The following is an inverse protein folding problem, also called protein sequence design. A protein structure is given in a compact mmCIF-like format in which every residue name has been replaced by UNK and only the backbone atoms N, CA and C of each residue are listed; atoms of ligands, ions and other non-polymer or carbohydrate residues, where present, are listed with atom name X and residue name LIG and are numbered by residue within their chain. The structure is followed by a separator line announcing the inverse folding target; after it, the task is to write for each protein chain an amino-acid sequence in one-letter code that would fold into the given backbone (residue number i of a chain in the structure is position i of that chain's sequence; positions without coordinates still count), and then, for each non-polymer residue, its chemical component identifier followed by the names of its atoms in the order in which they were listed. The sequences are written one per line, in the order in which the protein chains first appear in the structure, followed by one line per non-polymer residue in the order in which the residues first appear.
data_IF_898503992112
#
_entry.id   IF_898503992112
#
_cell.length_a   1.000
_cell.length_b   1.000
_cell.length_c   1.000
_cell.angle_alpha   90.00
_cell.angle_beta   90.00
_cell.angle_gamma   90.00
#
_symmetry.space_group_name_H-M   'P 1'
#
loop_
_entity.id
_entity.type
_entity.pdbx_description
1 polymer ?
#
# COMPACT_ATOMS: atom_id res chain seq x y z
N UNK A 1 -51.66 48.24 12.89
CA UNK A 1 -50.24 47.46 13.29
C UNK A 1 -50.35 46.50 14.97
N UNK A 2 -50.51 45.19 15.15
CA UNK A 2 -50.36 44.89 16.16
C UNK A 2 -49.26 44.78 16.55
N UNK A 3 -49.28 45.07 18.18
CA UNK A 3 -48.29 45.44 18.57
C UNK A 3 -47.58 43.66 18.71
N UNK A 4 -46.26 43.61 18.78
CA UNK A 4 -45.53 42.74 19.54
C UNK A 4 -45.36 42.28 20.62
N UNK A 5 -46.29 43.14 21.53
CA UNK A 5 -46.40 42.56 23.06
C UNK A 5 -46.89 41.52 24.18
N UNK A 6 -47.96 40.79 22.60
CA UNK A 6 -49.09 39.66 22.91
C UNK A 6 -48.15 38.58 23.10
N UNK A 7 -46.90 38.30 22.81
CA UNK A 7 -45.69 37.25 22.43
C UNK A 7 -45.97 36.24 24.53
N UNK A 8 -46.69 35.44 24.63
CA UNK A 8 -46.92 34.71 25.83
C UNK A 8 -45.53 34.45 26.43
N UNK A 9 -45.08 34.88 27.33
CA UNK A 9 -43.20 34.67 27.45
C UNK A 9 -43.48 32.75 27.50
N UNK A 10 -42.56 32.05 26.84
CA UNK A 10 -42.32 30.46 27.00
C UNK A 10 -42.34 30.04 28.24
N UNK A 11 -43.27 28.98 28.47
CA UNK A 11 -43.54 28.15 29.39
C UNK A 11 -42.14 27.82 30.21
N UNK A 12 -41.41 27.91 31.33
CA UNK A 12 -40.28 27.10 31.03
C UNK A 12 -40.37 26.10 31.39
N UNK A 13 -39.76 25.08 30.96
CA UNK A 13 -39.51 23.32 30.73
C UNK A 13 -39.52 23.30 31.98
N UNK A 14 -40.08 22.00 32.31
CA UNK A 14 -40.26 21.30 33.95
C UNK A 14 -38.94 20.31 33.66
N UNK A 15 -38.06 20.32 34.83
CA UNK A 15 -37.02 19.53 34.86
C UNK A 15 -37.36 18.37 35.82
N UNK A 16 -37.48 16.85 35.87
CA UNK A 16 -37.83 16.03 36.82
C UNK A 16 -36.46 15.84 37.67
N UNK A 17 -36.85 15.36 39.38
CA UNK A 17 -35.69 14.32 39.67
C UNK A 17 -35.23 13.52 39.05
N UNK A 18 -33.82 12.53 39.25
CA UNK A 18 -33.19 11.64 38.52
C UNK A 18 -34.20 10.08 38.52
N UNK A 19 -35.07 9.55 37.62
CA UNK A 19 -35.52 8.46 37.41
C UNK A 19 -34.72 6.98 37.18
N UNK A 20 -35.68 6.16 37.70
CA UNK A 20 -34.80 4.74 37.50
C UNK A 20 -35.83 4.09 35.56
N UNK A 21 -35.19 3.27 35.20
CA UNK A 21 -35.80 3.00 33.82
C UNK A 21 -37.24 1.59 34.56
N UNK A 22 -38.02 1.11 33.35
CA UNK A 22 -38.32 0.17 33.17
C UNK A 22 -37.91 -1.13 33.36
N UNK A 23 -38.26 -1.99 34.22
CA UNK A 23 -37.45 -3.12 33.45
C UNK A 23 -37.99 -4.38 32.80
N UNK A 24 -38.96 -4.41 32.52
CA UNK A 24 -39.76 -5.07 32.03
C UNK A 24 -39.27 -5.46 30.19
N UNK A 25 -38.96 -4.20 29.94
CA UNK A 25 -38.46 -4.12 28.01
C UNK A 25 -40.05 -4.03 27.50
N UNK A 26 -40.42 -3.64 27.89
CA UNK A 26 -42.42 -3.84 27.31
C UNK A 26 -42.79 -2.50 27.26
N UNK A 27 -43.42 -1.88 26.37
CA UNK A 27 -44.52 -0.80 26.73
C UNK A 27 -45.22 -0.57 27.96
N UNK A 28 -45.78 -1.05 28.39
CA UNK A 28 -46.46 -1.44 29.79
C UNK A 28 -46.14 -1.68 31.13
N UNK A 29 -44.26 -1.90 30.78
CA UNK A 29 -44.24 -1.61 31.78
C UNK A 29 -42.50 -1.00 31.97
N UNK A 30 -42.80 -0.11 31.04
CA UNK A 30 -41.77 1.27 31.14
C UNK A 30 -42.35 2.45 31.88
N UNK A 31 -41.29 2.99 32.56
CA UNK A 31 -41.26 4.28 32.96
C UNK A 31 -42.01 5.54 32.10
N UNK A 32 -43.35 5.84 32.94
CA UNK A 32 -43.59 7.04 32.30
C UNK A 32 -43.22 8.08 32.67
N UNK A 33 -42.58 9.17 31.45
CA UNK A 33 -42.47 10.46 31.65
C UNK A 33 -43.38 11.19 31.48
N UNK A 34 -42.62 12.28 32.72
CA UNK A 34 -43.92 13.42 32.93
C UNK A 34 -43.62 14.77 33.16
N UNK A 35 -42.07 14.65 32.51
CA UNK A 35 -41.22 16.76 32.61
C UNK A 35 -40.93 16.44 31.03
N UNK A 36 -41.00 17.18 30.96
CA UNK A 36 -40.34 18.10 29.70
C UNK A 36 -39.01 17.79 29.37
N UNK A 37 -38.06 17.66 30.41
CA UNK A 37 -36.58 17.18 30.81
C UNK A 37 -36.70 15.96 31.97
N UNK A 38 -36.09 14.71 31.31
CA UNK A 38 -36.31 13.79 32.05
C UNK A 38 -34.74 13.46 32.21
N UNK A 39 -34.33 13.37 33.86
CA UNK A 39 -32.66 12.49 33.16
C UNK A 39 -33.09 10.63 34.08
N UNK A 40 -32.77 10.05 33.30
CA UNK A 40 -32.55 8.25 33.84
C UNK A 40 -31.17 8.29 34.22
N UNK A 41 -30.82 7.83 35.52
CA UNK A 41 -29.48 7.69 36.23
C UNK A 41 -29.60 6.25 36.44
N UNK A 42 -30.92 5.53 36.53
CA UNK A 42 -30.44 3.76 36.76
C UNK A 42 -31.18 3.14 35.38
N UNK A 43 -30.77 2.19 34.76
CA UNK A 43 -31.37 1.23 34.14
C UNK A 43 -30.75 0.21 34.56
N UNK A 44 -31.23 -1.45 34.52
CA UNK A 44 -30.40 -2.69 34.85
C UNK A 44 -29.98 -2.94 33.98
N UNK A 45 -30.29 -3.22 33.00
CA UNK A 45 -30.08 -4.02 31.82
C UNK A 45 -30.08 -3.13 30.59
N UNK A 46 -29.69 -3.45 29.62
CA UNK A 46 -29.79 -2.97 27.87
C UNK A 46 -30.80 -3.03 27.69
N UNK A 47 -31.79 -1.82 27.26
CA UNK A 47 -33.17 -2.33 27.31
C UNK A 47 -34.11 -2.13 28.27
N UNK A 48 -33.64 -1.60 29.57
CA UNK A 48 -35.02 -1.06 30.14
C UNK A 48 -35.28 0.45 29.79
N UNK A 49 -36.68 0.43 29.65
CA UNK A 49 -37.50 1.18 28.95
C UNK A 49 -38.15 2.49 29.69
N UNK A 50 -38.02 3.92 29.23
CA UNK A 50 -39.03 4.34 29.68
C UNK A 50 -40.33 5.17 28.53
N UNK A 51 -41.62 5.07 29.03
CA UNK A 51 -42.79 5.81 27.96
C UNK A 51 -42.76 6.96 27.91
N UNK A 52 -42.55 7.76 26.33
CA UNK A 52 -43.17 8.70 26.27
C UNK A 52 -44.84 9.23 26.82
N UNK A 53 -45.27 10.49 27.20
CA UNK A 53 -46.66 10.71 27.68
C UNK A 53 -47.75 10.89 26.18
N UNK A 54 -48.77 10.42 26.43
CA UNK A 54 -49.68 10.81 24.91
C UNK A 54 -49.21 11.68 23.94
N UNK A 55 -49.12 11.65 22.64
CA UNK A 55 -48.93 12.82 21.58
C UNK A 55 -49.54 13.47 21.98
N UNK A 56 -48.93 14.95 21.78
CA UNK A 56 -49.98 15.76 21.37
C UNK A 56 -49.51 17.26 21.01
N UNK A 57 -49.58 17.57 20.02
CA UNK A 57 -48.95 18.15 18.95
C UNK A 57 -48.34 19.93 19.93
N UNK A 58 -47.19 19.78 19.50
CA UNK A 58 -46.02 20.54 19.85
C UNK A 58 -45.23 20.49 21.35
N UNK A 59 -45.64 19.09 22.02
CA UNK A 59 -45.16 18.68 23.08
C UNK A 59 -43.72 18.58 22.92
N UNK A 60 -43.05 18.08 23.77
CA UNK A 60 -41.04 18.63 23.79
C UNK A 60 -41.03 17.52 24.89
N UNK A 61 -40.27 16.84 24.63
CA UNK A 61 -39.41 15.84 25.92
C UNK A 61 -38.02 15.69 25.52
N UNK A 62 -37.25 15.91 26.61
CA UNK A 62 -35.91 15.39 26.13
C UNK A 62 -35.89 14.62 27.38
N UNK A 63 -34.64 13.15 26.75
CA UNK A 63 -34.32 12.44 27.55
C UNK A 63 -32.93 12.36 27.49
N UNK A 64 -32.26 12.45 28.97
CA UNK A 64 -31.07 12.55 28.92
C UNK A 64 -30.36 10.81 29.87
N UNK A 65 -29.50 10.13 29.16
CA UNK A 65 -29.52 8.45 29.78
C UNK A 65 -27.88 8.89 30.66
N UNK A 66 -28.49 9.48 31.78
CA UNK A 66 -27.06 9.29 32.55
C UNK A 66 -26.80 8.55 33.34
N UNK A 67 -27.43 7.15 32.87
CA UNK A 67 -26.69 5.58 33.15
C UNK A 67 -25.46 5.54 32.91
N UNK A 68 -24.26 4.79 33.70
CA UNK A 68 -23.11 5.20 33.37
C UNK A 68 -22.61 3.85 32.56
N UNK A 69 -23.50 2.79 32.32
CA UNK A 69 -23.25 1.89 31.11
C UNK A 69 -24.31 1.33 29.91
N UNK A 70 -25.89 1.53 30.29
CA UNK A 70 -26.97 0.79 30.02
C UNK A 70 -27.68 2.02 29.12
N UNK A 71 -27.82 1.12 27.72
CA UNK A 71 -28.46 1.70 26.92
C UNK A 71 -30.69 1.78 27.58
N UNK A 72 -31.08 2.80 27.00
CA UNK A 72 -32.59 2.94 27.28
C UNK A 72 -33.22 3.06 26.42
N UNK A 73 -33.98 2.27 26.33
CA UNK A 73 -35.52 2.15 25.11
C UNK A 73 -37.06 3.25 25.35
N UNK A 74 -36.98 3.76 24.36
CA UNK A 74 -38.46 4.76 24.29
C UNK A 74 -39.73 4.30 24.06
N UNK A 75 -40.59 4.21 25.04
CA UNK A 75 -41.92 3.69 24.21
C UNK A 75 -42.70 4.69 23.99
N UNK A 76 -43.24 4.59 22.58
CA UNK A 76 -44.75 5.52 22.73
C UNK A 76 -46.27 5.24 23.56
N UNK A 77 -46.53 6.10 24.01
CA UNK A 77 -47.79 6.48 25.05
C UNK A 77 -48.64 5.03 23.82
N UNK A 78 -49.86 4.21 24.51
CA UNK A 78 -50.54 3.71 23.58
C UNK A 78 -51.70 4.00 23.13
N UNK A 79 -51.27 3.74 21.42
CA UNK A 79 -52.20 3.61 20.63
C UNK A 79 -51.31 5.29 19.93
N UNK A 80 -49.84 5.62 20.16
CA UNK A 80 -49.46 6.71 19.55
C UNK A 80 -47.89 5.65 18.77
N UNK A 81 -47.15 6.35 17.96
CA UNK A 81 -45.90 6.23 17.11
C UNK A 81 -44.72 6.86 17.22
N UNK A 82 -43.63 6.32 17.00
CA UNK A 82 -42.37 6.91 16.86
C UNK A 82 -41.69 7.13 15.82
N UNK A 83 -41.40 8.29 14.89
CA UNK A 83 -40.81 7.89 13.47
C UNK A 83 -41.61 7.68 12.40
N UNK A 84 -42.72 7.71 12.88
CA UNK A 84 -43.34 6.93 11.54
C UNK A 84 -43.32 5.29 11.70
N UNK A 85 -42.94 4.89 13.09
CA UNK A 85 -43.33 3.26 13.14
C UNK A 85 -44.62 2.47 13.77
N UNK A 86 -44.14 1.38 13.71
CA UNK A 86 -45.46 0.89 13.76
C UNK A 86 -46.24 1.07 15.10
N UNK A 87 -47.31 1.35 15.38
CA UNK A 87 -48.19 1.75 16.61
C UNK A 87 -48.13 0.85 17.92
N UNK A 88 -47.47 1.53 18.97
CA UNK A 88 -47.13 1.11 20.40
C UNK A 88 -45.21 0.43 19.72
N UNK A 89 -45.20 0.24 18.94
CA UNK A 89 -43.57 -0.40 18.70
C UNK A 89 -42.58 0.86 19.59
N UNK A 90 -41.42 0.30 20.01
CA UNK A 90 -40.82 0.78 20.58
C UNK A 90 -39.30 1.72 19.71
N UNK A 91 -39.12 2.72 20.01
CA UNK A 91 -38.29 3.48 18.86
C UNK A 91 -37.17 2.39 19.13
N UNK A 92 -37.08 2.66 17.39
CA UNK A 92 -35.87 1.70 16.58
C UNK A 92 -34.37 1.82 17.28
N UNK A 93 -33.99 3.21 17.74
CA UNK A 93 -32.75 3.40 18.09
C UNK A 93 -32.85 4.01 19.69
N UNK A 94 -31.91 2.72 20.56
CA UNK A 94 -31.86 3.15 22.11
C UNK A 94 -31.29 4.04 22.37
N UNK A 95 -31.37 5.26 23.48
CA UNK A 95 -30.34 5.91 23.70
C UNK A 95 -29.12 5.64 24.26
N UNK A 96 -28.06 5.54 23.77
CA UNK A 96 -26.74 4.91 24.43
C UNK A 96 -26.28 6.22 25.94
N UNK A 97 -25.54 5.52 26.70
CA UNK A 97 -25.26 5.87 28.03
C UNK A 97 -23.95 7.06 27.91
N UNK A 98 -25.02 8.00 28.77
CA UNK A 98 -24.29 9.32 28.50
C UNK A 98 -25.35 10.70 27.09
N UNK A 99 -25.83 10.21 26.49
CA UNK A 99 -26.44 10.57 24.98
C UNK A 99 -27.23 11.36 26.01
N UNK A 100 -28.03 12.59 25.28
CA UNK A 100 -29.25 12.85 25.09
C UNK A 100 -30.28 12.93 23.91
N UNK A 101 -31.45 12.29 23.64
CA UNK A 101 -32.19 12.58 22.71
C UNK A 101 -33.19 13.44 22.79
N UNK A 102 -34.13 14.62 22.01
CA UNK A 102 -34.87 15.23 22.29
C UNK A 102 -36.10 14.41 21.21
N UNK A 103 -37.50 14.80 21.44
CA UNK A 103 -38.71 13.72 21.12
C UNK A 103 -39.47 15.06 21.02
N UNK A 104 -40.38 15.23 19.62
CA UNK A 104 -41.54 15.99 19.46
C UNK A 104 -42.59 15.63 19.18
N UNK A 105 -44.22 16.20 19.55
CA UNK A 105 -45.36 15.51 19.14
C UNK A 105 -45.46 16.38 17.99
N UNK A 106 -45.64 15.61 16.93
CA UNK A 106 -46.08 16.49 15.02
C UNK A 106 -47.46 16.42 15.56
N UNK A 107 -47.89 15.27 16.31
CA UNK A 107 -49.64 15.66 15.74
C UNK A 107 -49.93 14.52 17.18
N UNK A 108 -51.17 14.28 16.94
CA UNK A 108 -51.74 13.84 18.39
C UNK A 108 -52.01 12.03 18.64
N UNK A 109 -50.58 11.53 17.77
CA UNK A 109 -50.58 10.35 17.77
C UNK A 109 -49.43 9.49 17.66
N UNK A 110 -48.33 10.85 17.43
CA UNK A 110 -46.80 10.58 16.65
C UNK A 110 -46.32 11.63 17.37
N UNK A 111 -45.10 11.07 17.88
CA UNK A 111 -43.86 11.80 18.02
C UNK A 111 -42.31 11.47 16.92
N UNK A 112 -41.49 12.44 16.83
CA UNK A 112 -40.34 12.51 15.92
C UNK A 112 -38.85 13.04 17.21
N UNK A 113 -38.11 11.92 16.91
CA UNK A 113 -37.12 11.70 17.34
C UNK A 113 -36.28 12.96 16.83
N UNK A 114 -35.67 14.09 17.66
CA UNK A 114 -35.14 15.15 16.75
C UNK A 114 -33.63 14.72 17.31
N UNK A 115 -32.99 14.20 16.50
CA UNK A 115 -31.61 13.85 16.79
C UNK A 115 -30.99 12.31 16.52
N UNK A 116 -31.81 11.47 16.20
CA UNK A 116 -31.81 10.49 16.09
C UNK A 116 -30.28 10.10 15.36
N UNK A 117 -29.39 9.40 15.62
CA UNK A 117 -28.07 9.68 14.91
C UNK A 117 -27.64 9.09 13.72
N UNK A 118 -26.95 10.10 13.29
CA UNK A 118 -26.87 10.37 11.75
C UNK A 118 -26.13 8.71 10.99
N UNK A 119 -26.74 8.15 10.19
CA UNK A 119 -25.74 6.92 9.86
C UNK A 119 -24.23 7.21 9.44
N UNK A 120 -24.13 8.09 9.06
CA UNK A 120 -23.05 9.01 8.56
C UNK A 120 -21.65 8.78 9.49
N UNK A 121 -21.81 9.37 10.64
CA UNK A 121 -20.70 9.71 11.73
C UNK A 121 -19.45 8.52 11.82
N UNK A 122 -18.28 8.86 11.53
CA UNK A 122 -17.46 8.08 12.18
C UNK A 122 -16.94 7.65 13.34
N UNK A 123 -17.80 6.71 14.07
CA UNK A 123 -17.99 6.23 15.49
C UNK A 123 -16.68 5.24 15.53
N UNK A 124 -15.53 6.23 16.71
CA UNK A 124 -13.88 5.90 16.83
C UNK A 124 -14.27 3.78 17.00
N UNK A 125 -15.62 3.51 17.69
CA UNK A 125 -15.80 1.97 17.76
C UNK A 125 -15.13 0.85 16.54
N UNK A 126 -15.81 1.69 15.45
CA UNK A 126 -15.52 0.48 14.39
C UNK A 126 -14.36 1.10 13.32
N UNK A 127 -13.59 0.38 12.63
CA UNK A 127 -12.81 0.38 11.71
C UNK A 127 -13.67 1.04 10.29
N UNK A 128 -13.05 1.09 9.52
CA UNK A 128 -13.45 1.99 8.18
C UNK A 128 -14.48 1.12 7.52
N UNK A 129 -14.82 0.13 8.07
CA UNK A 129 -15.84 -1.34 7.61
C UNK A 129 -17.08 -0.51 8.11
N UNK A 130 -17.23 0.61 8.45
CA UNK A 130 -18.65 1.76 9.03
C UNK A 130 -18.84 1.91 7.76
N UNK A 131 -18.37 2.53 6.67
CA UNK A 131 -18.51 2.79 5.23
C UNK A 131 -19.05 1.79 4.45
N UNK A 132 -19.56 2.26 3.61
CA UNK A 132 -19.80 1.08 2.40
C UNK A 132 -18.63 0.58 2.18
N UNK A 133 -17.92 -0.52 1.19
CA UNK A 133 -17.58 -1.00 0.40
C UNK A 133 -16.86 0.40 -0.74
N UNK A 134 -16.12 0.78 -0.94
CA UNK A 134 -15.29 1.87 -1.69
C UNK A 134 -14.36 1.39 -2.28
N UNK A 135 -14.10 1.70 -3.47
CA UNK A 135 -13.44 1.39 -4.63
C UNK A 135 -12.06 2.09 -4.43
N UNK A 136 -11.03 1.81 -5.45
CA UNK A 136 -9.64 2.64 -5.02
C UNK A 136 -10.35 4.24 -6.15
N UNK A 137 -10.88 4.42 -7.18
CA UNK A 137 -11.80 5.36 -7.53
C UNK A 137 -12.40 5.99 -6.40
N UNK A 138 -13.02 5.82 -6.02
CA UNK A 138 -14.01 6.96 -5.24
C UNK A 138 -12.51 6.95 -4.04
N UNK A 139 -12.40 6.36 -3.30
CA UNK A 139 -11.15 6.32 -2.84
C UNK A 139 -10.13 7.89 -2.87
N UNK A 140 -9.33 7.75 -4.23
CA UNK A 140 -8.69 8.71 -4.99
C UNK A 140 -9.42 10.23 -5.07
N UNK A 141 -10.76 9.88 -5.06
CA UNK A 141 -11.64 11.29 -5.12
C UNK A 141 -11.65 12.17 -3.99
N UNK A 142 -11.37 12.03 -2.70
CA UNK A 142 -11.84 12.56 -1.31
C UNK A 142 -10.20 12.49 -0.89
N UNK A 143 -9.50 12.03 -0.80
CA UNK A 143 -8.15 12.89 -1.09
C UNK A 143 -7.31 13.69 -2.29
N UNK A 144 -6.55 14.26 -1.81
CA UNK A 144 -6.02 15.79 -2.48
C UNK A 144 -4.69 15.39 -2.55
N UNK A 145 -3.43 14.58 -2.29
CA UNK A 145 -2.43 14.58 -2.34
C UNK A 145 -1.88 13.40 -2.50
N UNK A 146 -2.83 12.41 -3.45
CA UNK A 146 -2.60 10.90 -4.02
C UNK A 146 -0.98 11.50 -4.38
N UNK A 147 -0.07 10.06 -5.08
CA UNK A 147 0.85 10.03 -5.72
C UNK A 147 0.12 8.79 -6.54
N UNK A 148 0.10 8.81 -7.93
CA UNK A 148 -0.11 7.52 -8.68
C UNK A 148 -1.96 7.23 -9.06
N UNK A 149 -2.15 6.89 -9.84
CA UNK A 149 -3.44 6.32 -9.85
C UNK A 149 -3.64 4.66 -10.40
N UNK A 150 -5.07 4.33 -10.53
CA UNK A 150 -4.92 2.94 -10.40
C UNK A 150 -5.69 2.12 -9.29
N UNK A 151 -5.58 1.05 -8.98
CA UNK A 151 -6.11 0.20 -8.15
C UNK A 151 -5.38 0.32 -6.97
N UNK A 152 -5.20 0.18 -5.25
CA UNK A 152 -4.55 0.19 -4.52
C UNK A 152 -4.17 -1.55 -4.71
N UNK A 153 -2.67 -1.11 -4.07
CA UNK A 153 -1.77 -2.34 -4.48
C UNK A 153 -2.01 -3.24 -2.64
N UNK A 154 -2.50 -4.58 -2.79
CA UNK A 154 -2.58 -5.01 -1.99
C UNK A 154 -2.59 -6.75 -2.68
N UNK A 155 -1.85 -6.67 -3.73
CA UNK A 155 -1.48 -7.82 -4.23
C UNK A 155 -0.37 -8.82 -4.11
N UNK A 156 0.22 -10.05 -3.60
CA UNK A 156 1.30 -10.91 -2.97
C UNK A 156 2.09 -10.54 -4.72
N UNK A 157 3.02 -9.74 -4.37
CA UNK A 157 3.86 -9.68 -6.00
C UNK A 157 3.37 -8.70 -6.95
N UNK A 158 3.08 -7.14 -6.92
CA UNK A 158 2.26 -6.26 -7.45
C UNK A 158 3.10 -6.41 -9.16
N UNK A 159 2.30 -6.56 -9.91
CA UNK A 159 2.93 -5.47 -11.12
C UNK A 159 2.53 -4.29 -11.09
N UNK A 160 3.58 -3.31 -11.08
CA UNK A 160 3.61 -2.04 -11.39
C UNK A 160 3.96 -1.33 -12.81
N UNK A 161 3.27 -0.79 -13.34
CA UNK A 161 3.24 -0.46 -14.81
C UNK A 161 4.29 0.93 -14.57
N UNK A 162 5.14 1.32 -15.34
CA UNK A 162 5.80 2.44 -15.76
C UNK A 162 6.21 3.39 -14.07
N UNK A 163 6.65 1.98 -12.75
CA UNK A 163 6.93 3.34 -11.88
C UNK A 163 7.76 3.80 -11.89
N UNK A 164 8.11 5.32 -11.84
CA UNK A 164 9.33 6.55 -11.38
C UNK A 164 9.32 6.56 -9.77
N UNK A 165 10.42 5.36 -10.30
CA UNK A 165 11.45 5.04 -8.71
C UNK A 165 12.18 6.11 -7.98
N UNK A 166 12.60 7.27 -8.96
CA UNK A 166 13.16 8.58 -8.70
C UNK A 166 14.56 7.63 -8.55
N UNK A 167 15.56 8.88 -7.70
CA UNK A 167 17.06 8.15 -7.41
C UNK A 167 16.90 7.06 -5.85
N UNK A 168 16.95 6.44 -6.04
CA UNK A 168 16.89 5.25 -4.68
C UNK A 168 18.23 6.25 -3.69
N UNK A 169 17.72 6.18 -2.42
CA UNK A 169 18.81 6.32 -1.82
C UNK A 169 19.29 5.44 -0.81
N UNK A 170 18.87 4.45 -0.96
CA UNK A 170 19.28 3.10 -0.70
C UNK A 170 18.20 1.80 -1.16
N UNK A 171 18.78 0.88 -1.40
CA UNK A 171 18.59 -0.46 -2.30
C UNK A 171 19.20 -1.34 -2.69
N UNK A 172 19.19 -2.77 -2.91
CA UNK A 172 19.99 -3.72 -3.77
C UNK A 172 18.97 -4.02 -5.05
N UNK A 173 19.33 -3.32 -6.06
CA UNK A 173 18.87 -3.40 -7.64
C UNK A 173 18.78 -4.24 -7.72
N UNK A 174 19.29 -5.63 -7.28
CA UNK A 174 19.56 -7.12 -8.04
C UNK A 174 18.96 -8.05 -9.02
N UNK A 175 17.19 -7.49 -8.89
CA UNK A 175 16.46 -7.46 -9.71
C UNK A 175 16.32 -6.64 -11.25
N UNK A 176 17.00 -5.60 -10.69
CA UNK A 176 16.73 -4.50 -11.93
C UNK A 176 17.37 -5.14 -13.42
N UNK A 177 16.63 -4.96 -14.36
CA UNK A 177 17.70 -4.68 -15.60
C UNK A 177 17.84 -2.96 -15.81
N UNK A 178 18.75 -2.65 -16.38
CA UNK A 178 19.01 -1.50 -16.98
C UNK A 178 18.37 -1.76 -18.47
N UNK A 179 17.91 -0.78 -18.83
CA UNK A 179 16.82 -0.37 -20.20
C UNK A 179 18.36 -1.29 -21.30
N UNK A 180 17.48 -1.86 -21.91
CA UNK A 180 18.53 -3.10 -23.24
C UNK A 180 19.41 -1.79 -24.43
N UNK A 181 20.03 -0.84 -23.90
CA UNK A 181 21.06 -0.45 -24.59
C UNK A 181 22.20 -0.12 -23.89
N UNK A 182 22.52 -0.16 -22.72
CA UNK A 182 23.76 -0.20 -22.21
C UNK A 182 23.73 -1.22 -20.46
N UNK A 183 24.27 -2.79 -20.96
CA UNK A 183 24.09 -3.44 -19.66
C UNK A 183 25.69 -2.91 -18.61
N UNK A 184 25.21 -2.46 -17.97
CA UNK A 184 25.89 -1.60 -16.73
C UNK A 184 27.11 -2.40 -16.82
N UNK A 185 28.15 -1.51 -17.27
CA UNK A 185 29.61 -1.81 -16.96
C UNK A 185 30.08 -2.01 -15.32
N UNK A 186 30.76 -2.66 -15.43
CA UNK A 186 31.78 -2.92 -14.23
C UNK A 186 32.39 -1.60 -13.83
N UNK A 187 32.06 -0.92 -12.40
CA UNK A 187 33.16 0.09 -12.33
C UNK A 187 34.94 -0.21 -11.91
N UNK A 188 35.07 -1.74 -12.29
CA UNK A 188 36.09 -2.50 -12.15
C UNK A 188 36.14 -2.98 -13.23
N UNK A 189 37.48 -3.87 -13.59
CA UNK A 189 37.32 -5.34 -14.98
C UNK A 189 37.54 -6.39 -13.50
N UNK A 190 36.24 -7.26 -14.04
CA UNK A 190 36.32 -8.68 -12.93
C UNK A 190 37.49 -9.30 -13.36
N UNK A 191 38.25 -10.04 -12.69
CA UNK A 191 39.68 -10.68 -13.44
C UNK A 191 39.02 -12.08 -12.47
N UNK A 192 39.23 -13.34 -13.81
CA UNK A 192 38.58 -14.53 -13.45
C UNK A 192 40.13 -15.11 -13.78
N UNK A 193 40.86 -15.77 -12.45
CA UNK A 193 41.80 -16.36 -13.05
C UNK A 193 41.23 -18.05 -13.06
N UNK A 194 41.67 -18.44 -14.00
CA UNK A 194 42.11 -19.78 -14.90
C UNK A 194 43.58 -19.73 -14.93
N UNK A 195 43.65 -21.28 -14.24
CA UNK A 195 44.78 -22.69 -14.15
C UNK A 195 44.84 -23.77 -14.87
N UNK A 196 44.38 -23.59 -16.03
CA UNK A 196 44.09 -24.75 -16.86
C UNK A 196 43.73 -23.93 -18.60
N UNK A 197 43.81 -24.94 -20.09
CA UNK A 197 43.50 -24.37 -20.98
C UNK A 197 41.92 -24.27 -20.73
N UNK A 198 41.33 -22.75 -21.64
CA UNK A 198 40.15 -22.35 -20.96
C UNK A 198 39.81 -21.97 -22.70
N UNK A 199 37.75 -21.93 -22.67
CA UNK A 199 37.26 -21.32 -23.75
C UNK A 199 36.69 -20.47 -23.26
N UNK A 200 37.17 -18.98 -23.76
CA UNK A 200 35.70 -17.83 -23.51
C UNK A 200 34.38 -18.15 -23.43
N UNK A 201 33.74 -18.07 -22.67
CA UNK A 201 32.14 -17.87 -22.76
C UNK A 201 31.47 -16.30 -23.22
N UNK A 202 30.04 -16.43 -23.07
CA UNK A 202 29.65 -15.59 -23.36
C UNK A 202 30.08 -14.36 -21.62
N UNK A 203 29.32 -15.05 -21.00
CA UNK A 203 30.10 -14.07 -19.34
C UNK A 203 31.18 -13.50 -19.33
N UNK A 204 32.15 -13.85 -20.09
CA UNK A 204 33.21 -12.96 -19.80
C UNK A 204 33.18 -12.00 -20.46
N UNK A 205 32.60 -11.56 -21.59
CA UNK A 205 32.39 -9.96 -21.66
C UNK A 205 32.73 -8.90 -20.58
N UNK A 206 33.85 -7.91 -20.80
CA UNK A 206 33.84 -7.23 -20.19
C UNK A 206 34.69 -7.56 -18.76
N UNK A 207 35.70 -8.48 -18.84
CA UNK A 207 36.58 -9.27 -17.58
C UNK A 207 37.90 -9.40 -17.81
N UNK A 208 38.54 -9.78 -17.37
CA UNK A 208 40.06 -10.15 -17.44
C UNK A 208 40.35 -11.77 -17.45
N UNK A 209 40.93 -12.10 -18.24
CA UNK A 209 41.58 -13.30 -18.14
C UNK A 209 42.95 -13.84 -17.85
N UNK A 210 42.73 -14.02 -16.37
CA UNK A 210 44.13 -13.89 -15.52
C UNK A 210 45.22 -15.72 -15.47
N UNK A 211 46.08 -16.03 -16.36
CA UNK A 211 46.97 -16.97 -15.88
C UNK A 211 47.74 -16.41 -14.67
N UNK A 212 47.71 -17.37 -13.79
CA UNK A 212 47.81 -17.20 -12.23
C UNK A 212 49.36 -17.18 -11.99
N UNK A 213 49.94 -16.66 -11.35
CA UNK A 213 51.67 -16.77 -10.98
C UNK A 213 52.04 -18.73 -10.77
N UNK A 214 50.92 -19.08 -10.05
CA UNK A 214 51.12 -20.72 -9.36
C UNK A 214 51.05 -21.53 -10.19
N UNK A 215 50.37 -21.19 -11.69
CA UNK A 215 50.29 -22.26 -12.90
C UNK A 215 51.49 -22.02 -13.65
N UNK A 216 52.53 -22.78 -13.38
CA UNK A 216 54.09 -22.81 -14.55
C UNK A 216 53.67 -23.83 -15.42
N UNK A 217 52.55 -23.66 -16.52
CA UNK A 217 52.51 -24.04 -17.56
C UNK A 217 52.18 -23.58 -18.69
N UNK A 218 52.78 -24.08 -19.51
CA UNK A 218 52.25 -22.82 -21.11
C UNK A 218 50.32 -23.64 -21.30
N UNK A 219 50.05 -22.51 -21.65
CA UNK A 219 48.41 -22.34 -21.63
C UNK A 219 47.61 -22.13 -23.06
N UNK A 220 46.63 -21.79 -22.91
CA UNK A 220 45.96 -21.86 -24.77
C UNK A 220 44.56 -21.39 -23.94
N UNK A 221 44.57 -19.90 -24.08
CA UNK A 221 42.95 -19.42 -23.71
C UNK A 221 42.56 -18.72 -25.47
N UNK A 222 41.24 -19.58 -25.69
CA UNK A 222 40.52 -19.78 -26.54
C UNK A 222 39.34 -18.61 -27.09
N UNK A 223 39.54 -17.98 -27.83
CA UNK A 223 38.47 -17.16 -28.23
C UNK A 223 37.71 -18.11 -29.44
N UNK A 224 36.67 -18.28 -28.97
CA UNK A 224 35.91 -19.55 -30.39
C UNK A 224 35.10 -18.90 -31.30
N UNK A 225 34.27 -19.40 -32.08
CA UNK A 225 34.01 -19.09 -32.87
C UNK A 225 32.56 -18.20 -32.83
N UNK A 226 32.03 -17.79 -33.67
CA UNK A 226 31.09 -16.93 -33.56
C UNK A 226 30.10 -17.52 -33.76
N UNK A 227 29.72 -18.81 -34.53
CA UNK A 227 29.04 -19.57 -34.24
C UNK A 227 28.29 -20.41 -33.04
N UNK A 228 29.64 -20.70 -32.03
CA UNK A 228 29.79 -21.23 -31.05
C UNK A 228 29.32 -20.43 -29.31
N UNK A 229 29.90 -19.38 -30.14
CA UNK A 229 29.69 -17.92 -29.04
C UNK A 229 29.66 -16.89 -29.45
N UNK A 230 28.57 -16.20 -30.12
CA UNK A 230 28.43 -15.01 -30.43
C UNK A 230 28.11 -14.06 -29.25
N UNK A 231 29.52 -13.49 -29.30
CA UNK A 231 29.88 -11.93 -28.61
C UNK A 231 29.67 -11.17 -29.00
N UNK A 232 28.88 -9.81 -28.72
CA UNK A 232 28.02 -8.79 -29.13
C UNK A 232 29.38 -8.38 -30.20
N UNK A 233 29.29 -7.72 -30.93
CA UNK A 233 30.33 -6.44 -31.60
C UNK A 233 30.26 -5.11 -30.52
N UNK A 234 31.84 -4.94 -30.03
CA UNK A 234 31.98 -3.95 -29.02
C UNK A 234 32.05 -4.80 -27.87
N UNK A 235 32.18 -5.99 -27.58
CA UNK A 235 33.10 -6.64 -26.65
C UNK A 235 34.51 -6.82 -25.84
N UNK A 236 34.78 -6.25 -25.30
CA UNK A 236 36.31 -6.25 -25.20
C UNK A 236 36.30 -7.05 -23.53
N UNK A 237 37.69 -7.96 -24.39
CA UNK A 237 37.77 -8.91 -23.30
C UNK A 237 39.44 -8.75 -22.99
N UNK A 238 40.65 -8.84 -21.39
CA UNK A 238 41.87 -8.40 -21.02
C UNK A 238 41.98 -9.74 -20.86
N UNK A 239 43.77 -9.93 -21.30
CA UNK A 239 44.05 -11.43 -20.72
C UNK A 239 45.58 -10.54 -19.90
N UNK A 240 45.72 -11.33 -19.39
CA UNK A 240 47.00 -10.87 -18.20
C UNK A 240 47.54 -12.34 -18.16
N UNK A 241 49.17 -12.48 -18.07
CA UNK A 241 50.08 -13.78 -18.03
C UNK A 241 50.99 -13.15 -16.78
N UNK A 242 50.72 -13.76 -15.64
CA UNK A 242 51.53 -13.48 -14.45
C UNK A 242 52.95 -14.66 -14.20
N UNK A 243 52.55 -15.51 -15.76
CA UNK A 243 53.94 -16.64 -15.06
C UNK A 243 54.77 -16.59 -15.87
N UNK A 244 56.02 -17.58 -15.64
CA UNK A 244 57.23 -17.17 -16.41
C UNK A 244 56.48 -18.23 -17.41
N UNK A 245 55.77 -19.05 -18.27
CA UNK A 245 55.59 -20.15 -18.89
C UNK A 245 54.72 -18.50 -20.39
N UNK A 246 54.46 -18.75 -21.88
CA UNK A 246 53.44 -18.45 -22.25
C UNK A 246 52.37 -18.82 -22.28
N UNK A 247 51.36 -17.74 -22.69
CA UNK A 247 49.79 -18.01 -23.06
C UNK A 247 49.60 -17.92 -24.27
N UNK A 248 49.28 -18.96 -24.73
CA UNK A 248 48.62 -18.57 -26.30
C UNK A 248 47.38 -18.14 -26.64
N UNK A 249 46.91 -16.92 -26.98
CA UNK A 249 45.53 -16.17 -27.25
C UNK A 249 45.14 -16.70 -28.34
N UNK A 250 44.06 -18.43 -28.71
CA UNK A 250 44.13 -18.80 -30.06
C UNK A 250 42.79 -18.15 -30.23
N UNK A 251 42.40 -18.23 -31.50
CA UNK A 251 41.24 -17.66 -32.25
C UNK A 251 40.82 -18.99 -33.18
N UNK A 252 39.75 -19.55 -33.40
CA UNK A 252 39.02 -20.63 -34.28
C UNK A 252 39.13 -20.50 -35.79
N UNK A 253 38.30 -20.96 -36.13
CA UNK A 253 37.94 -20.12 -37.54
C UNK A 253 36.90 -18.81 -37.79
N UNK A 254 37.03 -17.75 -36.77
CA UNK A 254 37.27 -16.08 -36.80
C UNK A 254 38.22 -15.46 -36.72
N UNK A 255 38.46 -14.39 -37.30
CA UNK A 255 39.54 -13.52 -38.01
C UNK A 255 40.05 -12.71 -36.77
N UNK A 256 41.69 -12.97 -35.92
CA UNK A 256 41.66 -12.05 -35.27
C UNK A 256 43.18 -11.07 -35.74
N UNK A 257 42.95 -10.52 -35.93
CA UNK A 257 44.00 -9.13 -36.56
C UNK A 257 45.06 -8.49 -34.85
N UNK A 258 46.54 -8.57 -35.49
CA UNK A 258 47.39 -7.64 -34.40
C UNK A 258 47.59 -6.30 -34.83
N UNK A 259 46.59 -5.80 -34.23
CA UNK A 259 47.44 -4.22 -33.78
C UNK A 259 48.42 -3.98 -34.86
N UNK A 260 48.75 -2.55 -35.18
CA UNK A 260 49.47 -2.28 -36.08
C UNK A 260 50.24 -3.18 -37.40
N UNK A 261 50.46 -4.63 -36.82
CA UNK A 261 51.40 -5.29 -37.84
C UNK A 261 49.70 -5.99 -38.78
N UNK A 262 49.07 -6.21 -38.44
CA UNK A 262 48.11 -6.31 -39.58
C UNK A 262 47.71 -7.55 -39.86
N UNK A 263 48.76 -8.29 -38.79
CA UNK A 263 48.74 -10.13 -39.02
C UNK A 263 47.52 -11.06 -38.49
N UNK A 264 47.57 -12.02 -38.83
CA UNK A 264 46.18 -12.53 -38.29
C UNK A 264 46.32 -13.90 -37.48
N UNK A 265 45.67 -14.29 -37.39
CA UNK A 265 45.88 -15.75 -36.27
C UNK A 265 46.19 -15.59 -34.64
N UNK A 266 46.27 -16.61 -34.03
CA UNK A 266 46.55 -17.14 -32.81
C UNK A 266 48.09 -16.18 -32.63
N UNK A 267 47.97 -15.72 -31.22
CA UNK A 267 48.96 -14.50 -30.45
C UNK A 267 49.82 -15.54 -29.20
N UNK A 268 50.77 -15.32 -28.83
CA UNK A 268 51.95 -15.52 -27.98
C UNK A 268 52.04 -14.56 -27.15
N UNK A 269 51.25 -14.76 -25.72
CA UNK A 269 51.27 -13.43 -24.94
C UNK A 269 52.38 -14.26 -23.62
N UNK A 270 53.51 -13.25 -23.54
CA UNK A 270 54.95 -13.64 -23.06
C UNK A 270 54.39 -13.63 -21.71
N UNK A 271 55.37 -14.05 -20.59
CA UNK A 271 55.37 -13.82 -19.33
C UNK A 271 55.27 -12.09 -18.90
N UNK A 272 54.55 -12.06 -17.93
CA UNK A 272 53.97 -10.67 -17.42
C UNK A 272 53.57 -9.80 -18.64
N UNK A 273 52.93 -10.53 -19.55
CA UNK A 273 52.34 -9.62 -20.84
C UNK A 273 51.21 -8.99 -20.36
N UNK A 274 50.49 -8.41 -21.00
CA UNK A 274 49.43 -8.00 -21.09
C UNK A 274 48.86 -8.05 -22.71
N UNK A 275 47.38 -8.02 -22.77
CA UNK A 275 46.71 -7.66 -24.02
C UNK A 275 45.27 -7.68 -24.59
N UNK A 276 44.86 -7.29 -25.31
CA UNK A 276 43.50 -6.87 -24.75
C UNK A 276 42.88 -7.23 -26.19
N UNK A 277 41.60 -7.59 -26.70
CA UNK A 277 41.12 -8.07 -27.71
C UNK A 277 39.75 -7.42 -27.82
N UNK A 278 39.49 -6.65 -28.68
CA UNK A 278 37.85 -6.21 -29.18
C UNK A 278 37.32 -6.64 -30.43
N UNK A 279 35.65 -6.86 -30.09
CA UNK A 279 34.96 -7.52 -31.31
C UNK A 279 34.26 -6.73 -32.45
N UNK A 280 35.17 -6.49 -33.53
CA UNK A 280 34.73 -5.47 -34.16
C UNK A 280 33.88 -5.76 -35.02
N UNK A 281 33.75 -7.30 -35.85
CA UNK A 281 32.79 -7.24 -36.11
C UNK A 281 31.97 -9.27 -36.02
N UNK A 282 31.21 -9.67 -36.76
CA UNK A 282 30.62 -10.62 -36.15
C UNK A 282 31.30 -12.28 -36.34
N UNK A 283 33.08 -11.60 -37.07
CA UNK A 283 33.81 -12.75 -37.19
C UNK A 283 35.44 -12.30 -37.61
N UNK A 284 35.12 -11.02 -36.81
CA UNK A 284 36.86 -10.14 -36.44
C UNK A 284 36.64 -9.56 -35.24
N UNK A 285 38.22 -10.20 -34.83
CA UNK A 285 38.63 -8.99 -33.57
C UNK A 285 39.71 -8.24 -34.05
N UNK A 286 39.96 -7.29 -33.04
CA UNK A 286 41.32 -6.79 -32.91
C UNK A 286 41.83 -7.01 -31.76
N UNK A 287 43.74 -6.98 -31.62
CA UNK A 287 44.01 -7.55 -30.72
C UNK A 287 45.57 -6.92 -30.16
N UNK A 288 45.63 -5.74 -29.22
CA UNK A 288 46.56 -5.22 -29.01
C UNK A 288 47.41 -5.39 -27.53
N UNK A 289 48.53 -5.76 -26.92
CA UNK A 289 49.16 -5.52 -26.08
C UNK A 289 50.92 -5.72 -26.51
N UNK A 290 51.42 -5.36 -24.33
CA UNK A 290 52.74 -5.78 -24.28
C UNK A 290 53.15 -7.05 -24.09
N UNK A 291 54.37 -7.62 -24.91
CA UNK A 291 54.68 -8.98 -24.60
C UNK A 291 53.53 -9.63 -25.63
N UNK A 292 52.87 -9.60 -26.44
CA UNK A 292 52.05 -10.04 -27.31
C UNK A 292 52.80 -10.14 -28.80
N UNK A 293 52.79 -11.63 -29.29
CA UNK A 293 53.40 -11.89 -30.80
C UNK A 293 52.43 -12.60 -31.50
#
# INVERSE_FOLDING_TARGET
MGSVSDRKPAQAATVGPAITAGTTQTQAGATVLVKDINEVTVSGTNGDGVQLPPASKGLRVTIINADAAQTIQVWPASGDDIDGGATNAVDSSAITSGDTRDYEAINSSSWYGVGAASTGDALTSNPLSQFASTTSAQLAGVISNETGSGALVFATSPTLVTPVLGTPSSGNLSSCTADGTDEVGFLEMPQQAKSEAYTLVIGDSGKVVHHPSEDGNVRTYTIPENASVAFPVGTVISFTNMTTEVVTIAITTDTMYLAEAGTTGSRSLARYGIATAMKMTSTTWIISGNGLT
#
